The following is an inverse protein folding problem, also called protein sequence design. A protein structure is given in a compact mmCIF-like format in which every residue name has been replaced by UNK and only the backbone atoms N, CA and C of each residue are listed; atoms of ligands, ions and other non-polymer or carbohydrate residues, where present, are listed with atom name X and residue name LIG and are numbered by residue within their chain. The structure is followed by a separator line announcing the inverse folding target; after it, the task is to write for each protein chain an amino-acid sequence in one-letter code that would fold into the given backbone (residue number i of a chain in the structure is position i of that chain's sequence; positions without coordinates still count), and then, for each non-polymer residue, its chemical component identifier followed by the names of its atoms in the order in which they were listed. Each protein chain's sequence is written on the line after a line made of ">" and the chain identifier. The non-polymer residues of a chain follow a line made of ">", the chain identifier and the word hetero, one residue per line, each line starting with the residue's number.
data_IF_564205327582
#
_entry.id   IF_564205327582
#
_cell.length_a   1.000
_cell.length_b   1.000
_cell.length_c   1.000
_cell.angle_alpha   90.00
_cell.angle_beta   90.00
_cell.angle_gamma   90.00
#
_symmetry.space_group_name_H-M   'P 1'
#
loop_
_entity.id
_entity.type
_entity.pdbx_description
1 polymer ?
#
# COMPACT_ATOMS: atom_id res chain seq x y z
N UNK A 1 -40.68 1.15 12.10
CA UNK A 1 -39.35 0.97 11.22
C UNK A 1 -38.78 2.15 10.61
N UNK A 2 -39.72 2.62 9.80
CA UNK A 2 -39.53 4.19 8.66
C UNK A 2 -39.03 5.28 9.34
N UNK A 3 -40.15 5.32 10.61
CA UNK A 3 -40.41 6.85 11.22
C UNK A 3 -38.94 6.90 11.97
N UNK A 4 -38.12 5.73 12.74
CA UNK A 4 -37.33 6.08 13.36
C UNK A 4 -35.99 5.56 12.94
N UNK A 5 -36.00 4.99 11.37
CA UNK A 5 -34.73 4.64 10.77
C UNK A 5 -34.01 3.01 11.24
N UNK A 6 -34.77 2.52 11.74
CA UNK A 6 -34.50 1.31 12.43
C UNK A 6 -33.94 0.49 11.09
N UNK A 7 -32.94 -0.32 10.47
CA UNK A 7 -32.88 -1.35 9.50
C UNK A 7 -33.68 -2.64 10.21
N UNK A 8 -33.83 -2.79 11.18
CA UNK A 8 -33.69 -4.21 12.10
C UNK A 8 -35.31 -4.37 11.59
N UNK A 9 -35.90 -3.51 12.12
CA UNK A 9 -37.40 -3.08 12.19
C UNK A 9 -38.45 -3.10 10.97
N UNK A 10 -37.23 -2.28 10.20
CA UNK A 10 -37.70 -2.74 8.52
C UNK A 10 -37.70 -3.75 7.96
N UNK A 11 -36.34 -4.56 8.14
CA UNK A 11 -36.29 -6.25 7.60
C UNK A 11 -37.35 -6.89 8.37
N UNK A 12 -37.61 -6.89 9.67
CA UNK A 12 -38.95 -7.53 10.06
C UNK A 12 -40.38 -7.15 9.76
N UNK A 13 -40.82 -6.37 9.15
CA UNK A 13 -41.65 -5.74 8.71
C UNK A 13 -41.98 -6.59 7.24
N UNK A 14 -40.76 -6.01 6.96
CA UNK A 14 -41.05 -6.70 5.42
C UNK A 14 -41.10 -8.37 5.23
N UNK A 15 -40.62 -9.29 5.77
CA UNK A 15 -40.34 -10.36 6.58
C UNK A 15 -42.03 -11.07 6.81
N UNK A 16 -42.27 -10.13 7.81
CA UNK A 16 -43.87 -10.23 8.15
C UNK A 16 -44.90 -10.23 6.95
N UNK A 17 -44.80 -9.08 5.98
CA UNK A 17 -45.14 -8.90 4.80
C UNK A 17 -45.52 -10.38 4.23
N UNK A 18 -44.09 -10.72 4.01
CA UNK A 18 -43.72 -11.74 2.83
C UNK A 18 -44.36 -13.07 3.61
N UNK A 19 -44.36 -13.43 4.74
CA UNK A 19 -45.46 -14.28 5.35
C UNK A 19 -46.55 -14.57 5.18
N UNK A 20 -47.38 -13.11 5.51
CA UNK A 20 -48.51 -12.86 5.00
C UNK A 20 -49.32 -12.83 3.90
N UNK A 21 -48.29 -12.85 2.88
CA UNK A 21 -48.99 -13.22 1.33
C UNK A 21 -48.72 -14.61 0.85
N UNK A 22 -47.90 -15.19 1.33
CA UNK A 22 -47.71 -16.73 1.31
C UNK A 22 -48.82 -17.03 1.97
N UNK A 23 -48.99 -16.92 3.07
CA UNK A 23 -50.47 -17.51 3.92
C UNK A 23 -51.47 -17.20 3.13
N UNK A 24 -51.99 -16.23 3.20
CA UNK A 24 -52.88 -15.75 1.88
C UNK A 24 -53.05 -16.69 0.97
N UNK A 25 -52.30 -16.72 0.09
CA UNK A 25 -51.98 -17.84 -1.42
C UNK A 25 -52.56 -18.98 -0.97
N UNK A 26 -52.26 -19.82 0.41
CA UNK A 26 -52.31 -21.01 0.38
C UNK A 26 -53.51 -21.02 0.99
N UNK A 27 -54.26 -20.16 1.47
CA UNK A 27 -55.83 -20.11 2.15
C UNK A 27 -56.76 -19.91 0.91
N UNK A 28 -56.00 -19.20 0.21
CA UNK A 28 -57.03 -19.10 -1.40
C UNK A 28 -56.76 -20.57 -2.87
N UNK A 29 -55.73 -21.19 -2.72
CA UNK A 29 -55.74 -22.58 -3.31
C UNK A 29 -56.67 -23.49 -2.20
N UNK A 30 -56.73 -23.39 -1.16
CA UNK A 30 -57.41 -24.64 -0.39
C UNK A 30 -58.64 -24.24 -0.50
N UNK A 31 -59.37 -22.60 -0.19
CA UNK A 31 -60.35 -22.60 -0.87
C UNK A 31 -61.21 -23.12 -2.08
N UNK A 32 -60.24 -22.69 -3.24
CA UNK A 32 -60.58 -23.31 -4.89
C UNK A 32 -60.44 -24.58 -4.89
N UNK A 33 -60.06 -24.88 -4.17
CA UNK A 33 -60.06 -26.75 -4.08
C UNK A 33 -61.61 -27.38 -3.44
N UNK A 34 -61.79 -26.49 -2.62
CA UNK A 34 -63.58 -26.79 -2.35
C UNK A 34 -64.44 -26.15 -2.75
N UNK A 35 -64.12 -25.75 -3.87
CA UNK A 35 -65.27 -24.80 -5.62
C UNK A 35 -65.09 -25.76 -6.21
N UNK A 36 -64.39 -27.26 -6.34
CA UNK A 36 -64.38 -27.87 -7.74
C UNK A 36 -63.44 -27.42 -8.66
N UNK A 37 -62.21 -26.63 -8.06
CA UNK A 37 -61.20 -26.38 -8.66
C UNK A 37 -59.81 -27.19 -7.99
N UNK A 38 -59.71 -28.43 -8.52
CA UNK A 38 -58.87 -29.30 -8.28
C UNK A 38 -57.58 -28.72 -7.91
N UNK A 39 -56.64 -28.39 -9.40
CA UNK A 39 -55.47 -27.81 -9.83
C UNK A 39 -55.30 -26.47 -8.93
N UNK A 40 -56.15 -25.85 -8.47
CA UNK A 40 -55.40 -24.40 -7.55
C UNK A 40 -54.93 -24.91 -6.82
N UNK A 41 -55.13 -25.73 -6.10
CA UNK A 41 -54.01 -26.16 -4.66
C UNK A 41 -52.54 -26.14 -5.11
N UNK A 42 -52.61 -26.99 -6.05
CA UNK A 42 -51.49 -27.26 -6.95
C UNK A 42 -50.47 -26.46 -7.34
N UNK A 43 -51.64 -25.62 -7.96
CA UNK A 43 -50.78 -23.82 -8.45
C UNK A 43 -50.51 -23.44 -7.47
N UNK A 44 -51.07 -22.74 -6.49
CA UNK A 44 -50.87 -22.16 -5.45
C UNK A 44 -49.29 -22.55 -4.65
N UNK A 45 -49.23 -24.20 -4.14
CA UNK A 45 -48.21 -25.04 -3.61
C UNK A 45 -47.06 -24.80 -4.35
N UNK A 46 -47.12 -24.62 -6.03
CA UNK A 46 -45.74 -23.83 -6.87
C UNK A 46 -45.58 -22.90 -6.63
N UNK A 47 -46.85 -21.60 -6.60
CA UNK A 47 -46.41 -20.53 -6.64
C UNK A 47 -45.28 -19.93 -5.31
N UNK A 48 -45.93 -20.58 -3.90
CA UNK A 48 -45.52 -20.69 -2.64
C UNK A 48 -44.35 -21.37 -2.80
N UNK A 49 -43.68 -21.96 -3.25
CA UNK A 49 -42.24 -23.05 -3.30
C UNK A 49 -41.48 -21.92 -3.68
N UNK A 50 -41.89 -21.22 -5.27
CA UNK A 50 -40.86 -20.72 -5.77
C UNK A 50 -40.59 -19.31 -4.58
N UNK A 51 -41.22 -19.02 -3.98
CA UNK A 51 -41.55 -17.57 -3.36
C UNK A 51 -40.65 -18.08 -1.80
N UNK A 52 -40.85 -18.96 -1.76
CA UNK A 52 -40.07 -19.48 -0.45
C UNK A 52 -38.29 -19.83 -0.69
N UNK A 53 -38.19 -20.25 -2.06
CA UNK A 53 -36.69 -20.40 -2.55
C UNK A 53 -36.12 -19.57 -2.77
N UNK A 54 -37.25 -18.28 -3.47
CA UNK A 54 -36.67 -16.72 -3.94
C UNK A 54 -35.97 -15.93 -2.68
N UNK A 55 -36.88 -15.78 -1.47
CA UNK A 55 -36.52 -15.48 -0.15
C UNK A 55 -35.64 -16.18 0.39
N UNK A 56 -35.23 -17.64 0.53
CA UNK A 56 -34.20 -18.30 0.97
C UNK A 56 -33.06 -18.10 0.23
N UNK A 57 -33.18 -18.03 -1.29
CA UNK A 57 -31.72 -17.43 -1.49
C UNK A 57 -31.26 -15.97 -1.52
N UNK A 58 -32.17 -15.12 -1.22
CA UNK A 58 -31.85 -13.92 -1.04
C UNK A 58 -30.83 -13.36 0.15
N UNK A 59 -31.81 -14.25 1.33
CA UNK A 59 -31.03 -14.69 2.46
C UNK A 59 -30.15 -15.04 2.52
N UNK A 60 -29.98 -16.35 1.86
CA UNK A 60 -28.34 -16.74 1.89
C UNK A 60 -27.56 -16.02 1.20
N UNK A 61 -27.51 -15.55 0.37
CA UNK A 61 -26.56 -14.28 -0.17
C UNK A 61 -26.17 -13.20 0.55
N UNK A 62 -27.39 -12.64 1.08
CA UNK A 62 -26.74 -11.63 1.93
C UNK A 62 -26.11 -12.01 2.86
N UNK A 63 -26.29 -12.75 4.00
CA UNK A 63 -25.94 -13.81 4.61
C UNK A 63 -24.42 -14.04 4.42
N UNK A 64 -24.03 -14.60 3.01
CA UNK A 64 -22.77 -14.71 2.36
C UNK A 64 -22.06 -13.42 1.78
N UNK A 65 -22.55 -12.46 1.53
CA UNK A 65 -22.26 -11.58 1.59
C UNK A 65 -21.21 -10.21 2.96
N UNK A 66 -22.17 -10.99 3.92
CA UNK A 66 -21.81 -10.25 5.35
C UNK A 66 -20.56 -10.92 5.62
N UNK A 67 -20.81 -12.33 5.83
CA UNK A 67 -19.25 -13.39 6.13
C UNK A 67 -18.58 -12.89 5.06
N UNK A 68 -18.33 -12.69 3.81
CA UNK A 68 -17.27 -12.39 3.16
C UNK A 68 -16.54 -10.95 3.08
N UNK A 69 -17.09 -9.98 3.79
CA UNK A 69 -16.48 -8.84 4.40
C UNK A 69 -17.17 -8.05 2.98
N UNK A 70 -18.30 -8.07 2.01
CA UNK A 70 -18.60 -7.25 0.98
C UNK A 70 -19.33 -6.76 1.69
N UNK A 71 -19.88 -6.13 2.19
CA UNK A 71 -21.02 -5.01 2.82
C UNK A 71 -20.85 -4.03 2.51
N UNK A 72 -19.63 -3.37 1.62
CA UNK A 72 -19.03 -2.37 1.14
C UNK A 72 -19.59 -2.15 -0.04
N UNK A 73 -20.56 -1.20 -0.39
CA UNK A 73 -20.43 -0.83 -1.99
C UNK A 73 -19.65 -0.19 -2.94
N UNK A 74 -19.22 -0.95 -3.81
CA UNK A 74 -18.47 -0.71 -4.43
C UNK A 74 -18.45 0.68 -4.98
N UNK A 75 -19.29 1.43 -4.91
CA UNK A 75 -19.43 2.99 -5.11
C UNK A 75 -18.74 3.69 -4.00
N UNK A 76 -19.43 3.32 -2.29
CA UNK A 76 -18.37 3.72 -1.23
C UNK A 76 -16.88 3.66 -1.56
N UNK A 77 -16.29 2.48 -1.94
CA UNK A 77 -14.56 2.27 -2.02
C UNK A 77 -14.22 3.28 -3.41
N UNK A 78 -14.72 3.52 -4.06
CA UNK A 78 -14.50 4.29 -5.50
C UNK A 78 -15.09 5.98 -4.95
N UNK A 79 -16.01 5.94 -4.37
CA UNK A 79 -15.77 7.82 -4.05
C UNK A 79 -15.01 8.14 -2.57
N UNK A 80 -14.45 6.86 -1.91
CA UNK A 80 -13.23 7.31 -0.78
C UNK A 80 -12.33 7.30 -1.52
N UNK A 81 -12.13 6.62 -2.56
CA UNK A 81 -10.46 6.94 -3.69
C UNK A 81 -10.57 8.02 -4.00
N UNK A 82 -11.69 8.67 -4.95
CA UNK A 82 -11.87 9.81 -5.67
C UNK A 82 -11.49 11.31 -4.42
N UNK A 83 -12.39 10.90 -3.30
CA UNK A 83 -11.74 12.32 -2.72
C UNK A 83 -10.82 12.17 -2.31
N UNK A 84 -9.98 11.10 -1.83
CA UNK A 84 -8.56 10.78 -0.93
C UNK A 84 -7.92 11.24 -2.17
N UNK A 85 -7.91 11.10 -3.64
CA UNK A 85 -6.88 11.10 -4.55
C UNK A 85 -6.88 12.81 -5.00
N UNK A 86 -7.76 13.70 -4.32
CA UNK A 86 -7.71 14.79 -5.06
C UNK A 86 -7.41 15.74 -3.81
N UNK A 87 -6.50 15.12 -2.14
CA UNK A 87 -5.96 15.80 -1.37
C UNK A 87 -4.22 16.44 -2.19
N UNK A 88 -4.16 17.35 -1.85
CA UNK A 88 -3.09 17.92 -2.19
C UNK A 88 -2.27 16.89 -0.73
N UNK A 89 -1.42 16.47 -1.63
CA UNK A 89 0.21 15.77 -0.50
C UNK A 89 -0.13 14.21 -0.95
N UNK A 90 -1.44 14.03 -1.16
CA UNK A 90 -1.61 12.46 -1.29
C UNK A 90 -0.87 11.84 -2.71
N UNK A 91 -0.12 11.15 -3.21
CA UNK A 91 0.97 10.84 -4.56
C UNK A 91 0.35 9.54 -5.06
N UNK A 92 -0.31 8.66 -4.24
CA UNK A 92 -0.69 7.20 -4.86
C UNK A 92 -1.47 6.78 -3.69
N UNK A 93 -2.72 5.70 -3.74
CA UNK A 93 -3.08 4.98 -2.82
C UNK A 93 -2.66 3.50 -2.98
N UNK A 94 -2.11 3.00 -2.37
CA UNK A 94 -1.66 1.43 -2.43
C UNK A 94 -2.32 0.48 -2.23
N UNK A 95 -3.45 0.56 -0.83
CA UNK A 95 -4.39 -0.12 -0.52
C UNK A 95 -5.51 0.34 -0.30
N UNK A 96 -6.72 0.22 -0.33
CA UNK A 96 -7.91 0.76 0.06
C UNK A 96 -9.07 -0.14 0.50
N UNK A 97 -9.26 -0.52 1.93
CA UNK A 97 -9.52 -1.55 2.88
C UNK A 97 -10.69 -0.94 3.41
N UNK A 98 -12.08 -1.88 3.25
CA UNK A 98 -13.29 -1.31 4.54
C UNK A 98 -13.36 -2.14 4.99
N UNK A 99 -14.80 -1.98 6.13
CA UNK A 99 -15.73 -3.42 6.78
C UNK A 99 -16.67 -2.65 7.09
N UNK A 100 -17.89 -3.08 6.90
CA UNK A 100 -18.96 -2.58 7.98
C UNK A 100 -19.16 -3.10 9.54
N UNK A 101 -19.31 -2.86 10.50
CA UNK A 101 -19.86 -2.91 11.58
C UNK A 101 -20.94 -2.61 12.07
N UNK A 102 -22.62 -3.75 12.33
CA UNK A 102 -23.51 -3.04 12.49
C UNK A 102 -23.95 -1.54 11.37
N UNK A 103 -24.06 -0.37 11.83
CA UNK A 103 -24.53 0.69 11.04
C UNK A 103 -22.82 0.99 10.54
N UNK A 104 -21.88 1.26 11.54
CA UNK A 104 -20.76 1.73 11.37
C UNK A 104 -19.86 1.35 10.00
N UNK A 105 -18.92 1.77 9.35
CA UNK A 105 -18.03 1.78 8.51
C UNK A 105 -16.66 1.88 8.69
N UNK A 106 -15.38 1.50 8.91
CA UNK A 106 -13.67 1.13 9.46
C UNK A 106 -13.75 1.16 7.99
N UNK A 107 -12.68 2.58 7.97
CA UNK A 107 -11.57 2.17 6.81
C UNK A 107 -10.29 2.24 6.78
N UNK A 108 -9.69 1.48 6.04
CA UNK A 108 -7.67 1.13 6.44
C UNK A 108 -7.55 1.66 4.85
N UNK A 109 -6.45 2.07 4.84
CA UNK A 109 -5.30 2.85 3.57
C UNK A 109 -4.38 3.05 3.87
N UNK A 110 -3.86 2.77 2.63
CA UNK A 110 -1.95 2.95 2.15
C UNK A 110 -1.69 3.99 1.13
N UNK A 111 -1.65 5.07 2.19
CA UNK A 111 -1.13 6.26 0.94
C UNK A 111 0.26 6.65 0.84
N UNK A 112 0.78 6.57 -0.47
CA UNK A 112 2.28 7.37 -0.40
C UNK A 112 2.32 8.89 -0.37
N UNK A 113 3.31 9.50 0.22
CA UNK A 113 3.78 10.67 0.13
C UNK A 113 4.49 11.48 0.35
N UNK A 114 5.01 12.63 -0.89
CA UNK A 114 6.29 13.42 -0.66
C UNK A 114 7.07 14.05 0.90
N UNK A 115 5.85 14.43 1.60
CA UNK A 115 6.29 14.73 2.83
C UNK A 115 7.79 14.29 3.62
N UNK A 116 8.39 14.83 3.94
CA UNK A 116 9.37 14.34 4.60
C UNK A 116 9.54 14.37 6.11
N UNK A 117 8.83 15.63 6.68
CA UNK A 117 8.39 15.76 8.06
C UNK A 117 7.11 15.36 8.75
N UNK A 118 7.34 14.55 9.59
CA UNK A 118 6.29 13.62 9.80
C UNK A 118 5.02 14.21 10.63
N UNK A 119 5.29 15.54 11.33
CA UNK A 119 4.09 16.27 11.84
C UNK A 119 3.42 16.74 10.49
N UNK A 120 3.41 17.04 9.27
CA UNK A 120 3.18 17.74 8.01
C UNK A 120 2.57 16.17 7.64
N UNK A 121 3.10 14.79 7.99
CA UNK A 121 2.15 13.83 7.55
C UNK A 121 0.80 13.30 7.99
N UNK A 122 1.29 13.66 9.49
CA UNK A 122 0.36 12.88 10.52
C UNK A 122 -0.71 14.78 10.08
N UNK A 123 -0.49 15.55 9.89
CA UNK A 123 -1.46 16.39 9.54
C UNK A 123 -2.42 16.28 8.33
N UNK A 124 -1.64 15.70 7.09
CA UNK A 124 -2.45 14.80 5.96
C UNK A 124 -2.93 13.87 6.49
N UNK A 125 -2.72 12.78 7.10
CA UNK A 125 -3.38 11.85 7.69
C UNK A 125 -4.94 12.38 8.05
N UNK A 126 -4.62 12.88 9.39
CA UNK A 126 -5.95 13.64 9.81
C UNK A 126 -6.63 14.78 8.96
N UNK A 127 -6.20 14.82 7.77
CA UNK A 127 -7.12 15.77 6.79
C UNK A 127 -8.20 14.73 5.76
N UNK A 128 -7.22 13.53 5.48
CA UNK A 128 -7.52 12.72 4.91
C UNK A 128 -8.94 11.79 5.50
N UNK A 129 -8.72 11.49 6.81
CA UNK A 129 -9.76 11.48 7.71
C UNK A 129 -11.01 12.27 7.74
N UNK A 130 -10.33 13.31 8.10
CA UNK A 130 -11.83 14.23 8.30
C UNK A 130 -12.55 14.12 7.16
N UNK A 131 -12.01 14.21 5.74
CA UNK A 131 -12.51 14.66 4.86
C UNK A 131 -13.73 13.26 4.32
N UNK A 132 -13.09 11.94 4.56
CA UNK A 132 -13.98 10.76 4.46
C UNK A 132 -15.10 10.68 5.41
N UNK A 133 -14.76 10.66 6.28
CA UNK A 133 -15.49 11.44 7.09
C UNK A 133 -16.84 12.42 6.72
N UNK A 134 -16.41 13.48 6.59
CA UNK A 134 -17.40 14.56 6.03
C UNK A 134 -18.27 13.80 4.85
N UNK A 135 -17.65 13.15 3.98
CA UNK A 135 -18.64 13.25 2.85
C UNK A 135 -19.17 11.52 2.61
N UNK A 136 -18.45 10.55 3.43
CA UNK A 136 -18.75 9.40 3.55
C UNK A 136 -19.94 9.04 4.49
N UNK A 137 -20.89 8.31 4.83
CA UNK A 137 -21.95 8.13 5.50
C UNK A 137 -21.57 7.30 6.74
N UNK A 138 -22.20 7.11 7.57
CA UNK A 138 -21.62 6.21 8.83
C UNK A 138 -20.21 5.67 8.81
N UNK A 139 -18.96 6.32 8.48
CA UNK A 139 -17.69 6.40 8.66
C UNK A 139 -17.39 6.60 10.53
N UNK A 140 -16.96 5.44 11.48
CA UNK A 140 -16.78 5.93 12.91
C UNK A 140 -15.10 6.00 12.52
N UNK A 141 -14.62 5.87 11.84
CA UNK A 141 -12.62 5.46 11.94
C UNK A 141 -12.05 5.12 10.43
N UNK A 142 -11.64 6.18 10.02
CA UNK A 142 -10.47 5.77 9.23
C UNK A 142 -8.86 5.61 9.33
N UNK A 143 -8.58 4.62 9.66
CA UNK A 143 -6.52 4.36 9.99
C UNK A 143 -6.40 4.52 8.32
N UNK A 144 -4.93 5.80 8.32
CA UNK A 144 -4.19 6.02 6.97
C UNK A 144 -3.11 5.65 7.80
N UNK A 145 -2.39 4.80 7.44
CA UNK A 145 -1.00 4.17 6.76
C UNK A 145 -0.41 5.44 6.16
N UNK A 146 0.81 6.04 6.26
CA UNK A 146 1.53 6.88 5.71
C UNK A 146 3.13 6.14 4.90
N UNK A 147 3.21 5.91 3.56
CA UNK A 147 4.20 5.91 3.13
C UNK A 147 4.91 6.96 2.50
N UNK A 148 6.30 6.31 2.55
CA UNK A 148 6.85 7.36 1.55
C UNK A 148 6.71 7.35 0.05
N UNK A 149 7.21 8.31 -0.64
CA UNK A 149 6.96 8.40 -2.41
C UNK A 149 8.03 7.46 -2.73
N UNK A 150 8.29 6.25 -3.71
CA UNK A 150 9.03 5.50 -3.32
C UNK A 150 10.31 6.13 -4.15
N UNK A 151 11.62 5.96 -3.85
CA UNK A 151 12.54 6.56 -4.62
C UNK A 151 12.64 6.43 -6.08
N UNK A 152 13.44 7.12 -6.87
CA UNK A 152 13.15 7.05 -8.73
C UNK A 152 14.84 6.97 -8.85
N UNK A 153 15.72 7.02 -7.96
CA UNK A 153 17.17 7.33 -8.14
C UNK A 153 17.52 5.87 -6.95
N UNK A 154 18.64 5.58 -6.89
CA UNK A 154 19.31 5.12 -6.07
C UNK A 154 21.16 5.58 -6.22
N UNK A 155 21.55 6.21 -5.00
CA UNK A 155 22.85 6.90 -5.31
C UNK A 155 23.90 5.91 -4.65
N UNK A 156 24.62 5.61 -5.62
CA UNK A 156 25.93 4.51 -5.52
C UNK A 156 27.37 5.29 -5.12
N UNK A 157 27.84 4.72 -4.37
CA UNK A 157 29.49 5.37 -3.77
C UNK A 157 30.45 4.44 -4.28
N UNK A 158 31.67 4.42 -4.96
CA UNK A 158 32.82 4.10 -5.05
C UNK A 158 34.38 4.47 -4.96
N UNK A 159 34.83 3.88 -3.88
CA UNK A 159 35.97 3.77 -3.71
C UNK A 159 36.99 4.43 -4.56
N UNK A 160 37.69 5.26 -5.04
CA UNK A 160 38.54 5.78 -6.58
C UNK A 160 39.79 5.84 -6.26
N UNK A 161 40.75 5.53 -7.32
CA UNK A 161 42.31 5.66 -7.29
C UNK A 161 42.55 7.14 -7.55
N UNK A 162 41.52 7.32 -8.86
CA UNK A 162 41.90 8.60 -9.81
C UNK A 162 40.26 8.98 -10.38
N UNK A 163 40.17 10.05 -10.91
CA UNK A 163 38.89 10.68 -11.35
C UNK A 163 38.87 10.91 -12.90
N UNK A 164 39.48 9.67 -13.40
CA UNK A 164 39.05 9.65 -15.13
C UNK A 164 37.56 9.59 -15.66
N UNK A 165 36.95 10.08 -14.94
CA UNK A 165 35.44 9.37 -15.23
C UNK A 165 34.44 8.01 -15.32
N UNK A 166 34.10 7.48 -16.17
CA UNK A 166 33.76 6.16 -16.15
C UNK A 166 34.77 5.08 -16.10
N UNK A 167 35.73 6.02 -16.71
CA UNK A 167 37.28 4.63 -16.69
C UNK A 167 38.49 4.70 -15.17
N UNK A 168 37.83 5.20 -14.22
CA UNK A 168 38.42 5.37 -13.31
C UNK A 168 38.67 3.63 -12.14
N UNK A 169 39.61 3.84 -11.94
CA UNK A 169 40.37 2.48 -11.41
C UNK A 169 39.53 2.63 -10.16
N UNK A 170 38.72 1.24 -9.71
CA UNK A 170 38.60 0.98 -7.93
C UNK A 170 39.37 1.08 -7.10
N UNK A 171 39.49 1.29 -5.72
CA UNK A 171 40.64 1.16 -4.42
C UNK A 171 40.12 0.43 -4.70
N UNK A 172 41.08 -0.83 -3.85
CA UNK A 172 41.28 -1.82 -3.25
C UNK A 172 41.11 -1.40 -1.63
N UNK A 173 41.14 -0.62 -0.95
CA UNK A 173 41.20 0.22 0.22
C UNK A 173 40.24 1.14 0.59
N UNK A 174 39.11 1.34 1.08
CA UNK A 174 38.33 1.62 1.32
C UNK A 174 38.74 2.95 1.86
N UNK A 175 39.27 3.52 2.91
CA UNK A 175 39.51 4.26 3.92
C UNK A 175 40.73 5.24 3.15
N UNK A 176 41.27 4.73 2.10
CA UNK A 176 42.56 5.19 1.68
C UNK A 176 42.60 5.44 -0.10
N UNK A 177 41.29 5.33 -0.56
CA UNK A 177 40.91 5.86 -1.88
C UNK A 177 40.92 7.22 -1.34
N UNK A 178 41.84 7.88 -3.15
CA UNK A 178 41.83 9.18 -3.18
C UNK A 178 40.31 9.95 -3.37
N UNK A 179 39.89 9.20 -4.21
CA UNK A 179 38.19 9.63 -3.94
C UNK A 179 37.29 8.86 -4.03
N UNK A 180 35.95 9.25 -4.24
CA UNK A 180 34.73 8.37 -3.97
C UNK A 180 33.78 9.42 -5.14
N UNK A 181 33.80 8.04 -6.17
CA UNK A 181 32.36 8.21 -7.06
C UNK A 181 31.20 8.12 -6.79
N UNK A 182 30.42 9.51 -6.79
CA UNK A 182 29.17 9.17 -6.19
C UNK A 182 28.10 9.25 -7.78
N UNK A 183 27.48 8.26 -7.99
CA UNK A 183 26.82 8.51 -9.37
C UNK A 183 25.27 7.86 -8.79
N UNK A 184 24.55 8.24 -9.96
CA UNK A 184 22.69 7.78 -9.24
C UNK A 184 22.40 7.25 -10.68
N UNK A 185 21.86 6.06 -10.13
CA UNK A 185 21.35 4.96 -11.45
C UNK A 185 19.87 5.58 -11.27
N UNK A 186 19.31 5.17 -12.31
CA UNK A 186 17.46 5.13 -12.49
C UNK A 186 17.34 4.02 -11.78
N UNK A 187 15.89 3.70 -11.15
CA UNK A 187 15.75 2.70 -11.08
C UNK A 187 14.55 1.82 -12.26
N UNK A 188 13.84 2.78 -12.62
CA UNK A 188 13.65 2.30 -13.94
C UNK A 188 14.00 1.68 -15.11
N UNK A 189 15.46 1.74 -15.52
CA UNK A 189 15.88 1.58 -16.32
C UNK A 189 17.29 1.18 -16.28
N UNK A 190 18.20 1.46 -14.87
CA UNK A 190 18.80 1.27 -14.25
C UNK A 190 20.06 2.10 -15.31
N UNK A 191 19.70 3.42 -15.60
CA UNK A 191 20.86 4.52 -16.80
C UNK A 191 21.26 5.33 -15.47
N UNK A 192 22.68 5.50 -16.36
CA UNK A 192 23.31 6.28 -15.23
C UNK A 192 22.56 7.76 -15.48
N UNK A 193 22.27 8.30 -14.23
CA UNK A 193 21.97 9.86 -14.61
C UNK A 193 22.29 11.15 -13.95
N UNK A 194 23.76 10.44 -12.83
CA UNK A 194 24.46 11.60 -12.57
C UNK A 194 25.94 10.55 -11.95
N UNK A 195 26.90 11.82 -12.55
CA UNK A 195 28.17 10.93 -11.68
C UNK A 195 28.85 12.26 -11.54
N UNK A 196 29.50 11.96 -9.81
CA UNK A 196 30.52 13.29 -9.67
C UNK A 196 31.55 12.35 -8.50
N UNK A 197 33.00 13.20 -8.87
CA UNK A 197 33.82 12.75 -7.81
C UNK A 197 33.83 13.65 -6.56
N UNK A 198 34.09 12.62 -5.26
CA UNK A 198 34.32 14.04 -4.16
C UNK A 198 36.01 13.69 -3.82
N UNK A 199 36.62 14.35 -3.43
CA UNK A 199 38.12 13.81 -2.84
C UNK A 199 37.85 13.44 -1.60
N UNK A 200 39.01 12.56 -0.86
CA UNK A 200 38.91 12.19 0.38
C UNK A 200 39.56 12.75 1.17
N UNK A 201 39.09 13.64 2.04
CA UNK A 201 40.14 14.75 2.84
C UNK A 201 41.01 13.91 3.82
N UNK A 202 40.25 12.73 4.38
CA UNK A 202 41.36 11.86 5.44
C UNK A 202 42.21 10.74 5.04
N UNK A 203 42.64 10.87 3.85
CA UNK A 203 44.06 10.22 3.71
C UNK A 203 45.10 9.80 4.27
N UNK A 204 45.27 11.50 4.32
CA UNK A 204 46.61 11.42 5.63
C UNK A 204 46.23 11.06 6.93
N UNK A 205 44.88 10.83 7.46
CA UNK A 205 44.96 10.73 9.14
C UNK A 205 45.56 9.42 9.55
N UNK A 206 46.32 9.66 10.33
CA UNK A 206 47.27 8.44 10.93
C UNK A 206 46.28 7.24 11.54
N UNK A 207 44.68 7.64 12.11
CA UNK A 207 43.93 6.64 12.36
C UNK A 207 42.35 6.66 12.10
N UNK A 208 41.44 5.85 11.78
CA UNK A 208 39.83 5.98 11.81
C UNK A 208 39.95 6.63 10.06
N UNK A 209 40.81 6.83 8.95
CA UNK A 209 40.46 6.86 7.90
C UNK A 209 39.36 6.41 7.31
N UNK A 210 38.82 5.17 7.39
CA UNK A 210 37.64 4.69 6.61
C UNK A 210 36.62 4.79 7.69
N UNK A 211 36.43 5.08 9.22
CA UNK A 211 35.22 6.07 9.84
C UNK A 211 35.13 7.76 9.38
N UNK A 212 36.06 8.37 9.21
CA UNK A 212 35.75 9.44 8.66
C UNK A 212 35.31 9.85 6.84
N UNK A 213 35.66 8.79 6.15
CA UNK A 213 35.41 8.87 5.21
C UNK A 213 33.78 7.92 5.21
N UNK A 214 33.62 7.03 5.43
CA UNK A 214 32.04 6.74 6.27
C UNK A 214 30.93 8.20 6.47
N UNK A 215 31.20 8.63 7.29
CA UNK A 215 31.45 10.01 8.07
C UNK A 215 30.62 10.51 7.22
N UNK A 216 31.76 11.22 5.91
CA UNK A 216 31.55 11.85 5.32
C UNK A 216 30.47 11.33 3.66
N UNK A 217 30.25 9.89 3.95
CA UNK A 217 29.36 9.12 2.48
C UNK A 217 27.97 9.45 3.33
N UNK A 218 28.08 9.32 4.55
CA UNK A 218 26.64 9.60 5.16
C UNK A 218 26.07 11.19 4.66
N UNK A 219 27.12 12.19 4.92
CA UNK A 219 26.54 13.55 4.75
C UNK A 219 26.10 13.38 3.56
N UNK A 220 26.68 12.85 2.33
CA UNK A 220 26.12 13.20 0.85
C UNK A 220 25.23 11.94 0.56
N UNK A 221 23.72 11.10 2.06
CA UNK A 221 23.04 10.06 1.25
C UNK A 221 23.10 9.61 0.51
N UNK A 222 23.98 8.56 0.49
CA UNK A 222 24.27 7.74 -0.69
C UNK A 222 23.27 6.48 0.33
N UNK A 223 22.83 5.77 -0.69
CA UNK A 223 21.64 4.57 -1.28
C UNK A 223 23.24 3.39 -0.43
N UNK A 224 23.76 3.09 -1.35
CA UNK A 224 24.64 1.81 -1.34
C UNK A 224 26.19 2.51 -1.67
N UNK A 225 27.35 1.53 -0.89
CA UNK A 225 28.95 1.57 -1.27
C UNK A 225 29.19 0.03 -1.86
N UNK A 226 29.29 0.35 -2.59
CA UNK A 226 30.40 -0.52 -3.69
C UNK A 226 31.61 -0.37 -3.49
N UNK A 227 32.29 -1.76 -2.54
CA UNK A 227 34.11 -2.01 -2.51
C UNK A 227 34.37 -3.28 -3.06
N UNK A 228 35.76 -3.14 -3.03
CA UNK A 228 36.37 -4.46 -3.68
C UNK A 228 36.43 -5.49 -2.42
N UNK A 229 37.27 -4.63 -1.28
CA UNK A 229 37.39 -5.28 -0.10
C UNK A 229 35.94 -5.68 0.67
N UNK A 230 35.71 -6.76 1.56
CA UNK A 230 35.07 -6.56 2.82
C UNK A 230 35.33 -5.69 3.73
N UNK A 231 34.59 -4.55 4.21
CA UNK A 231 34.71 -3.72 5.03
C UNK A 231 33.64 -3.88 6.27
N UNK A 232 33.16 -5.04 6.28
CA UNK A 232 32.75 -5.97 7.18
C UNK A 232 33.09 -6.28 8.17
N UNK A 233 32.83 -5.76 9.94
CA UNK A 233 33.23 -5.79 10.98
C UNK A 233 34.49 -4.64 11.26
N UNK A 234 34.84 -3.61 10.21
CA UNK A 234 35.76 -2.87 10.52
C UNK A 234 35.08 -1.16 10.73
N UNK A 235 35.20 -0.46 11.45
CA UNK A 235 34.59 0.83 12.51
C UNK A 235 33.52 1.28 11.15
N UNK A 236 34.32 1.89 9.54
CA UNK A 236 33.19 2.18 8.99
C UNK A 236 31.75 1.24 8.86
N UNK A 237 32.00 0.08 8.65
CA UNK A 237 30.71 -0.70 8.64
C UNK A 237 29.34 -0.17 9.33
N UNK A 238 29.70 0.15 10.51
CA UNK A 238 28.94 0.30 11.60
C UNK A 238 28.26 1.60 11.50
N UNK A 239 28.89 2.80 11.16
CA UNK A 239 28.50 3.85 10.88
C UNK A 239 27.62 4.00 9.37
N UNK A 240 27.72 3.38 8.50
CA UNK A 240 27.39 2.79 7.49
C UNK A 240 25.99 2.10 7.40
N UNK A 241 25.86 1.42 8.43
CA UNK A 241 24.84 0.49 8.46
C UNK A 241 23.74 1.24 9.31
N UNK A 242 23.87 1.56 10.19
CA UNK A 242 23.50 2.57 11.26
C UNK A 242 22.65 3.45 10.47
N UNK A 243 23.38 4.18 9.49
CA UNK A 243 22.65 5.15 8.60
C UNK A 243 21.63 4.45 7.57
N UNK A 244 21.55 3.41 7.05
CA UNK A 244 21.19 2.22 6.42
C UNK A 244 21.47 2.49 4.66
N UNK A 245 22.98 2.52 4.67
CA UNK A 245 23.79 2.14 3.50
C UNK A 245 23.97 0.57 3.63
N UNK A 246 23.40 0.39 2.55
CA UNK A 246 23.88 -1.14 1.57
C UNK A 246 25.12 -1.00 1.03
N UNK A 247 25.85 -2.33 1.42
CA UNK A 247 27.23 -2.79 0.65
C UNK A 247 27.01 -3.92 -0.32
N UNK A 248 27.61 -3.52 -1.54
CA UNK A 248 27.73 -4.59 -2.19
C UNK A 248 29.30 -4.60 -2.61
N UNK A 249 29.65 -5.83 -2.80
CA UNK A 249 30.95 -6.35 -2.89
C UNK A 249 30.89 -6.66 -4.46
N UNK A 250 32.76 -6.09 -5.05
CA UNK A 250 32.25 -6.14 -6.71
C UNK A 250 34.03 -6.85 -6.98
N UNK A 251 34.24 -7.55 -7.98
CA UNK A 251 35.44 -7.92 -8.43
C UNK A 251 35.59 -6.86 -9.37
N UNK A 252 35.28 -5.85 -10.04
CA UNK A 252 35.31 -4.47 -11.36
C UNK A 252 36.48 -4.32 -10.80
N UNK A 253 37.40 -4.27 -11.82
CA UNK A 253 38.46 -3.31 -11.42
C UNK A 253 37.90 -1.93 -11.79
N UNK A 254 37.45 -1.41 -12.70
CA UNK A 254 36.69 0.10 -13.24
C UNK A 254 35.35 0.42 -12.69
N UNK A 255 35.82 1.68 -12.53
CA UNK A 255 33.62 2.28 -12.59
C UNK A 255 32.73 1.58 -14.04
N UNK A 256 32.98 1.48 -14.61
CA UNK A 256 32.75 0.70 -16.23
C UNK A 256 32.30 -0.42 -15.81
N UNK A 257 33.17 -1.27 -15.54
CA UNK A 257 32.75 -2.58 -15.28
C UNK A 257 31.26 -2.82 -14.04
N UNK A 258 31.79 -2.34 -12.88
CA UNK A 258 30.84 -1.91 -11.91
C UNK A 258 29.62 -1.36 -12.48
N UNK A 259 29.03 -0.27 -13.47
CA UNK A 259 27.94 0.51 -13.92
C UNK A 259 27.07 -0.53 -15.10
N UNK A 260 28.17 -1.82 -15.28
CA UNK A 260 27.68 -2.47 -16.22
C UNK A 260 27.16 -3.98 -15.09
N UNK A 261 27.64 -4.24 -14.73
CA UNK A 261 27.09 -5.32 -13.44
C UNK A 261 26.10 -4.97 -12.93
N UNK A 262 25.96 -3.52 -12.62
CA UNK A 262 24.95 -3.23 -11.45
C UNK A 262 23.81 -3.24 -12.83
N UNK A 263 23.98 -3.02 -14.15
CA UNK A 263 22.43 -3.31 -15.49
C UNK A 263 22.45 -4.33 -15.68
N UNK A 264 23.10 -5.50 -15.28
CA UNK A 264 22.86 -6.96 -15.58
C UNK A 264 22.36 -7.19 -14.15
N UNK A 265 22.28 -6.96 -13.25
CA UNK A 265 21.74 -7.78 -12.12
C UNK A 265 20.09 -7.36 -11.88
N UNK A 266 19.28 -6.75 -12.97
CA UNK A 266 18.38 -6.63 -12.91
C UNK A 266 17.20 -7.18 -13.32
#
# INVERSE_FOLDING_TARGET
>A
GKEINSPSLIADGKHTQVDTYASTAVLLGLTGYYLDFPYLDSIAGIFVTLFIFKAGYEILIDAVKVLLDASIGYEDLSRIKEIVSKIYGVRKINSLKARSSGKFMFVEMEIETNLKDLNRAHQLSNKVEAQIKSEIKNVDRAIIHMEPEKKKIVRYSVPCTENNGIGSKISDHFGEAKYFCLFDMQIADNELADMKFIVNPFIELEKRKGLKAAELLVTKKIDKLITRESIAQKSAFYVLEDSYVDFVQTSADTLEEVIEELKVLS
#
